data_IF_995029850525
#
_entry.id   IF_995029850525
#
_cell.length_a   1.000
_cell.length_b   1.000
_cell.length_c   1.000
_cell.angle_alpha   90.00
_cell.angle_beta   90.00
_cell.angle_gamma   90.00
#
_symmetry.space_group_name_H-M   'P 1'
#
loop_
_entity.id
_entity.type
_entity.pdbx_description
1 polymer ?
#
# COMPACT_ATOMS: atom_id res chain seq x y z
N UNK A 1 10.46 -0.57 -19.21
CA UNK A 1 12.11 -1.14 -18.03
C UNK A 1 11.97 -1.85 -16.45
N UNK A 2 11.63 -0.81 -15.76
CA UNK A 2 11.42 -1.09 -14.20
C UNK A 2 10.18 -2.24 -14.27
N UNK A 3 9.00 -1.75 -14.58
CA UNK A 3 8.24 -3.26 -14.26
C UNK A 3 8.64 -4.51 -14.77
N UNK A 4 9.20 -4.51 -16.08
CA UNK A 4 9.78 -5.67 -16.49
C UNK A 4 10.98 -6.61 -15.17
N UNK A 5 11.43 -5.38 -14.32
CA UNK A 5 12.70 -5.99 -13.65
C UNK A 5 12.37 -6.49 -12.27
N UNK A 6 10.78 -5.49 -11.98
CA UNK A 6 10.18 -6.06 -11.09
C UNK A 6 9.73 -7.53 -11.21
N UNK A 7 8.57 -8.09 -11.63
CA UNK A 7 8.25 -9.08 -12.46
C UNK A 7 8.98 -10.16 -13.15
N UNK A 8 10.61 -9.83 -13.23
CA UNK A 8 11.48 -11.18 -13.44
C UNK A 8 12.26 -11.61 -11.93
N UNK A 9 11.68 -10.96 -10.72
CA UNK A 9 12.54 -11.57 -9.49
C UNK A 9 11.55 -12.73 -9.52
N UNK A 10 12.08 -13.91 -8.89
CA UNK A 10 11.38 -14.84 -8.30
C UNK A 10 12.42 -15.04 -6.75
N UNK A 11 11.22 -15.69 -5.76
CA UNK A 11 12.03 -15.82 -4.32
C UNK A 11 12.96 -17.55 -4.45
N UNK A 12 13.39 -17.70 -3.61
CA UNK A 12 14.40 -18.74 -3.36
C UNK A 12 13.31 -20.35 -3.29
N UNK A 13 11.95 -19.89 -2.72
CA UNK A 13 10.58 -21.01 -2.58
C UNK A 13 10.00 -21.09 -3.99
N UNK A 14 10.52 -20.20 -4.92
CA UNK A 14 9.47 -20.33 -6.61
C UNK A 14 8.97 -19.82 -6.72
N UNK A 15 8.50 -19.07 -6.01
CA UNK A 15 7.21 -18.02 -6.44
C UNK A 15 7.41 -17.18 -7.17
N UNK A 16 6.91 -16.62 -8.14
CA UNK A 16 6.85 -15.64 -8.77
C UNK A 16 5.99 -14.03 -8.59
N UNK A 17 7.05 -13.04 -8.72
CA UNK A 17 6.42 -11.74 -8.30
C UNK A 17 5.84 -11.27 -9.84
N UNK A 18 4.61 -10.70 -9.58
CA UNK A 18 3.51 -10.03 -10.46
C UNK A 18 3.67 -8.87 -10.61
N UNK A 19 4.46 -7.60 -11.74
CA UNK A 19 3.75 -6.13 -11.71
C UNK A 19 3.62 -6.02 -13.11
N UNK A 20 2.51 -4.68 -12.44
CA UNK A 20 1.98 -3.86 -14.21
C UNK A 20 2.17 -2.82 -13.66
N UNK A 21 2.21 -1.97 -14.85
CA UNK A 21 1.84 -0.53 -14.59
C UNK A 21 0.40 -0.38 -14.50
N UNK A 22 0.18 0.40 -13.35
CA UNK A 22 -1.23 0.90 -13.14
C UNK A 22 -1.24 2.01 -14.60
N UNK A 23 -2.41 2.26 -15.01
CA UNK A 23 -2.75 3.23 -15.95
C UNK A 23 -3.69 3.99 -16.04
N UNK A 24 -4.68 3.91 -14.32
CA UNK A 24 -5.83 4.41 -13.93
C UNK A 24 -5.13 6.01 -14.09
N UNK A 25 -6.19 6.86 -14.01
CA UNK A 25 -5.99 8.33 -14.13
C UNK A 25 -6.18 8.38 -12.72
N UNK A 26 -5.67 8.60 -11.28
CA UNK A 26 -6.53 9.34 -10.21
C UNK A 26 -6.57 10.67 -10.17
N UNK A 27 -7.41 11.64 -9.31
CA UNK A 27 -7.76 12.91 -9.48
C UNK A 27 -6.60 13.31 -8.52
N UNK A 28 -6.12 14.34 -8.96
CA UNK A 28 -4.69 14.73 -7.91
C UNK A 28 -5.47 16.26 -7.01
N UNK A 29 -4.40 16.33 -5.94
CA UNK A 29 -5.05 17.45 -5.16
C UNK A 29 -6.55 16.90 -4.27
N UNK A 30 -6.55 16.03 -4.32
CA UNK A 30 -7.47 15.28 -3.04
C UNK A 30 -7.07 15.48 -1.83
N UNK A 31 -7.15 16.29 -0.85
CA UNK A 31 -6.87 16.68 0.68
C UNK A 31 -8.11 15.78 1.07
N UNK A 32 -6.84 14.76 2.34
CA UNK A 32 -7.52 14.11 2.73
C UNK A 32 -7.25 14.86 4.53
N UNK A 33 -8.06 15.26 5.42
CA UNK A 33 -8.01 15.71 6.87
C UNK A 33 -7.54 15.06 7.70
N UNK A 34 -6.84 15.89 8.81
CA UNK A 34 -5.72 14.57 9.78
C UNK A 34 -6.74 13.92 10.82
N UNK A 35 -7.81 14.54 10.79
CA UNK A 35 -9.20 14.20 11.61
C UNK A 35 -9.33 12.83 10.96
N UNK A 36 -9.48 12.69 9.73
CA UNK A 36 -9.86 11.78 8.43
C UNK A 36 -8.83 10.28 8.46
N UNK A 37 -7.36 10.86 8.86
CA UNK A 37 -6.58 10.33 8.44
C UNK A 37 -6.39 9.72 10.21
N UNK A 38 -6.89 10.25 11.48
CA UNK A 38 -6.78 9.48 12.76
C UNK A 38 -8.07 8.55 12.97
N UNK A 39 -8.91 8.56 11.94
CA UNK A 39 -10.09 7.61 12.18
C UNK A 39 -9.52 6.58 11.48
N UNK A 40 -8.26 6.04 11.19
CA UNK A 40 -7.71 5.03 9.99
C UNK A 40 -7.18 4.17 11.64
N UNK A 41 -7.16 3.10 11.71
CA UNK A 41 -6.75 1.79 12.40
C UNK A 41 -5.53 1.58 11.59
N UNK A 42 -4.56 2.59 11.63
CA UNK A 42 -2.77 2.25 11.29
C UNK A 42 -2.26 1.67 12.55
N UNK A 43 -1.57 0.34 11.87
CA UNK A 43 -0.47 0.09 12.61
C UNK A 43 0.86 0.26 12.37
N UNK A 44 1.59 1.40 12.14
CA UNK A 44 3.22 1.37 11.90
C UNK A 44 3.98 0.82 12.48
N UNK A 45 5.26 0.15 10.65
CA UNK A 45 5.99 -0.92 11.65
C UNK A 45 7.37 0.27 11.97
N UNK A 46 8.18 -0.70 12.79
CA UNK A 46 9.14 -0.19 13.32
C UNK A 46 10.27 0.19 12.22
N UNK A 47 10.44 -0.27 11.04
CA UNK A 47 11.56 -0.03 10.20
C UNK A 47 10.11 0.58 8.82
N UNK A 48 10.78 2.02 8.50
CA UNK A 48 9.81 2.54 7.51
C UNK A 48 8.93 3.03 7.96
N UNK A 49 8.13 3.27 9.01
CA UNK A 49 6.55 3.26 9.06
C UNK A 49 6.39 4.04 8.65
N UNK A 50 6.83 4.88 8.03
CA UNK A 50 6.06 5.68 7.14
C UNK A 50 5.28 5.25 6.04
N UNK A 51 6.00 4.08 5.38
CA UNK A 51 5.70 3.69 4.57
C UNK A 51 4.96 2.27 4.99
N UNK A 52 5.15 1.38 5.50
CA UNK A 52 5.35 0.21 6.01
C UNK A 52 4.24 0.30 7.13
N UNK A 53 3.12 0.01 6.79
CA UNK A 53 2.27 -0.26 7.91
C UNK A 53 0.62 -1.12 7.33
N UNK A 54 0.26 -1.27 8.35
CA UNK A 54 -0.66 -2.28 8.79
C UNK A 54 -2.20 -1.48 9.16
N UNK A 55 -3.38 -2.07 7.82
CA UNK A 55 -4.50 -0.90 8.24
C UNK A 55 -5.56 -2.32 8.56
N UNK A 56 -6.25 -2.28 9.93
CA UNK A 56 -6.99 -3.19 10.70
C UNK A 56 -8.37 -2.87 9.92
N UNK A 57 -9.36 -3.73 9.50
CA UNK A 57 -10.99 -3.33 10.03
C UNK A 57 -11.47 -2.54 11.40
N UNK A 58 -12.08 -1.30 11.13
CA UNK A 58 -12.79 -0.63 12.35
C UNK A 58 -14.01 -1.24 12.66
N UNK A 59 -14.35 -1.86 14.09
CA UNK A 59 -15.81 -2.08 14.25
C UNK A 59 -16.82 -1.20 13.42
N UNK A 60 -17.61 -1.59 12.90
CA UNK A 60 -18.75 -0.72 12.32
C UNK A 60 -19.74 -0.79 13.31
N UNK A 61 -19.67 0.63 14.15
CA UNK A 61 -20.65 1.20 14.93
C UNK A 61 -22.14 0.41 14.47
N UNK A 62 -22.41 -0.36 15.13
CA UNK A 62 -24.22 -0.72 15.16
C UNK A 62 -25.10 0.69 15.24
#
# INVERSE_FOLDING_TARGET
VIVNLIANTTTKKGLTVRAARDQRKDETGIEVSEEEREHLNITRAKFHGEWNYSIKPRRQKL
#
